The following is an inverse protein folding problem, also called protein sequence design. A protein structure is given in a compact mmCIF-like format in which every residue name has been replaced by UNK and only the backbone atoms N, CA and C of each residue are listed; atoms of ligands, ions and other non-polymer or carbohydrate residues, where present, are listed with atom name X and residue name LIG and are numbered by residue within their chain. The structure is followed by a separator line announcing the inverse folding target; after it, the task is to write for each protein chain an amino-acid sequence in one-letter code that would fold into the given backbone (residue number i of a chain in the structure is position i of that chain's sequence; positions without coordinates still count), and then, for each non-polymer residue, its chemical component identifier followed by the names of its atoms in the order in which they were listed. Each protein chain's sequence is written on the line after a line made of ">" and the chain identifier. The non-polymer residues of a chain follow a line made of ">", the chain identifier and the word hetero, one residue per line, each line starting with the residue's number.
data_IF_546094782183
#
_entry.id   IF_546094782183
#
_cell.length_a   1.000
_cell.length_b   1.000
_cell.length_c   1.000
_cell.angle_alpha   90.00
_cell.angle_beta   90.00
_cell.angle_gamma   90.00
#
_symmetry.space_group_name_H-M   'P 1'
#
loop_
_entity.id
_entity.type
_entity.pdbx_description
1 polymer ?
#
# COMPACT_ATOMS: atom_id res chain seq x y z
N UNK A 1 2.87 50.22 -4.28
CA UNK A 1 3.46 49.70 -2.58
C UNK A 1 2.31 49.06 -2.16
N UNK A 2 2.50 47.95 -2.24
CA UNK A 2 2.04 46.38 -0.99
C UNK A 2 0.70 46.52 -0.70
N UNK A 3 -0.11 45.55 -0.77
CA UNK A 3 0.38 43.83 -0.72
C UNK A 3 -1.21 43.56 -1.32
N UNK A 4 -0.68 42.23 -2.55
CA UNK A 4 -1.81 41.61 -2.68
C UNK A 4 -1.22 40.22 -2.54
N UNK A 5 -2.06 39.32 -1.68
CA UNK A 5 -1.46 37.81 -1.75
C UNK A 5 -2.09 36.58 -1.29
N UNK A 6 -2.33 36.15 -3.03
CA UNK A 6 -2.54 35.15 -3.33
C UNK A 6 -3.23 34.03 -2.74
N UNK A 7 -3.96 33.87 -3.02
CA UNK A 7 -4.71 32.13 -2.62
C UNK A 7 -4.24 31.02 -3.59
N UNK A 8 -4.30 29.68 -3.22
CA UNK A 8 -4.02 28.50 -3.34
C UNK A 8 -2.32 28.45 -4.32
N UNK A 9 -2.27 26.96 -4.50
CA UNK A 9 -2.67 25.65 -3.64
C UNK A 9 -1.68 25.14 -2.86
N UNK A 10 -2.04 24.24 -1.77
CA UNK A 10 -2.24 22.63 -1.77
C UNK A 10 -1.42 21.50 -2.28
N UNK A 11 -0.72 21.62 -2.54
CA UNK A 11 -0.24 20.41 -3.36
C UNK A 11 2.14 20.17 -2.54
N UNK A 12 1.83 20.34 -1.65
CA UNK A 12 3.75 19.69 -0.73
C UNK A 12 3.44 19.22 0.28
N UNK A 13 2.53 17.57 -0.20
CA UNK A 13 2.88 16.82 1.30
C UNK A 13 2.76 15.35 0.14
N UNK A 14 3.50 15.25 -0.69
CA UNK A 14 3.69 14.21 -2.24
C UNK A 14 5.66 14.08 -2.03
N UNK A 15 6.40 14.48 -1.48
CA UNK A 15 7.23 14.03 -1.92
C UNK A 15 8.49 14.22 0.02
N UNK A 16 8.02 12.75 0.88
CA UNK A 16 9.50 12.38 1.72
C UNK A 16 10.23 11.14 1.07
N UNK A 17 11.25 10.88 0.81
CA UNK A 17 11.27 9.58 -0.10
C UNK A 17 11.62 8.90 0.87
N UNK A 18 12.19 7.35 0.84
CA UNK A 18 12.41 6.17 1.21
C UNK A 18 14.39 6.52 1.77
N UNK A 19 14.36 6.99 2.88
CA UNK A 19 15.72 7.57 3.36
C UNK A 19 15.65 6.94 4.76
N UNK A 20 16.19 6.02 4.94
CA UNK A 20 16.63 4.86 6.29
C UNK A 20 16.98 3.27 6.23
N UNK A 21 17.02 3.06 5.34
CA UNK A 21 17.75 1.66 4.97
C UNK A 21 18.92 1.40 3.67
N UNK A 22 20.07 2.61 4.22
CA UNK A 22 21.32 2.52 3.51
C UNK A 22 21.67 0.64 3.98
N UNK A 23 21.90 -0.17 2.68
CA UNK A 23 22.75 -1.46 3.33
C UNK A 23 24.48 -0.73 3.95
N UNK A 24 24.63 -0.98 4.72
CA UNK A 24 25.85 -0.69 5.41
C UNK A 24 26.42 -2.29 5.04
N UNK A 25 26.97 -1.98 2.75
CA UNK A 25 27.94 -2.42 2.67
C UNK A 25 29.21 -2.47 3.08
N UNK A 26 30.23 -3.76 3.39
CA UNK A 26 31.69 -3.02 3.68
C UNK A 26 32.10 -2.08 2.68
N UNK A 27 32.39 -1.30 3.37
CA UNK A 27 33.59 0.27 2.83
C UNK A 27 34.42 -1.01 1.98
N UNK A 28 34.81 -1.39 0.91
CA UNK A 28 35.75 -2.06 -0.11
C UNK A 28 36.58 -1.15 -0.06
N UNK A 29 38.30 -0.73 0.08
CA UNK A 29 39.03 0.08 -0.15
C UNK A 29 38.90 0.89 -1.76
N UNK A 30 38.57 1.73 -1.52
CA UNK A 30 38.62 2.19 -3.35
C UNK A 30 40.42 2.53 -3.51
N UNK A 31 40.86 1.69 -4.22
CA UNK A 31 42.10 2.18 -4.98
C UNK A 31 42.15 3.04 -6.02
N UNK A 32 42.83 4.03 -5.86
CA UNK A 32 42.96 5.69 -6.80
C UNK A 32 43.79 5.32 -7.98
N UNK A 33 44.13 4.30 -8.42
CA UNK A 33 44.61 3.74 -9.75
C UNK A 33 43.30 3.19 -10.22
N UNK A 34 43.01 4.54 -10.90
CA UNK A 34 41.83 3.48 -12.33
C UNK A 34 42.41 2.21 -13.15
N UNK A 35 42.14 1.06 -12.91
CA UNK A 35 42.96 0.04 -13.48
C UNK A 35 43.22 0.30 -14.96
N UNK A 36 44.18 0.21 -15.14
CA UNK A 36 44.77 0.31 -16.61
C UNK A 36 43.37 -0.65 -17.63
N UNK A 37 43.74 0.43 -18.44
CA UNK A 37 42.59 0.54 -19.66
C UNK A 37 42.76 -1.13 -20.29
N UNK A 38 42.25 -2.41 -20.01
CA UNK A 38 42.40 -3.57 -21.19
C UNK A 38 41.82 -2.69 -22.53
N UNK A 39 42.42 -2.41 -22.95
CA UNK A 39 42.33 -2.44 -24.92
C UNK A 39 42.94 -4.00 -25.32
N UNK A 40 41.63 -5.18 -24.91
CA UNK A 40 42.10 -6.11 -25.99
C UNK A 40 40.92 -6.00 -26.51
N UNK A 41 40.47 -5.78 -28.20
CA UNK A 41 39.45 -5.33 -28.83
C UNK A 41 39.27 -7.43 -28.62
N UNK A 42 38.40 -7.57 -28.37
CA UNK A 42 37.53 -9.22 -27.70
C UNK A 42 36.44 -8.64 -28.88
N UNK A 43 36.32 -9.69 -30.47
CA UNK A 43 35.73 -9.68 -31.33
C UNK A 43 34.55 -9.91 -31.15
N UNK A 44 34.16 -10.55 -30.01
CA UNK A 44 32.67 -11.03 -29.56
C UNK A 44 32.21 -9.93 -28.24
N UNK A 45 32.94 -8.90 -27.92
CA UNK A 45 32.55 -7.83 -26.84
C UNK A 45 31.25 -6.94 -27.72
N UNK A 46 31.40 -6.62 -28.84
CA UNK A 46 30.21 -5.63 -29.71
C UNK A 46 29.09 -6.64 -30.15
N UNK A 47 29.51 -7.98 -30.76
CA UNK A 47 28.72 -8.93 -30.62
C UNK A 47 27.86 -9.30 -29.69
N UNK A 48 28.57 -9.50 -27.76
CA UNK A 48 27.80 -9.72 -26.96
C UNK A 48 27.09 -8.44 -26.17
N UNK A 49 27.48 -7.01 -27.18
CA UNK A 49 26.66 -6.12 -26.67
C UNK A 49 25.70 -5.71 -27.18
N UNK A 50 25.17 -6.43 -28.31
CA UNK A 50 24.44 -6.35 -29.44
C UNK A 50 23.40 -7.63 -29.51
N UNK A 51 23.85 -8.74 -28.44
CA UNK A 51 22.68 -9.96 -28.07
C UNK A 51 22.12 -9.55 -26.97
N UNK A 52 23.00 -7.97 -26.00
CA UNK A 52 21.88 -7.76 -24.71
C UNK A 52 21.22 -6.71 -25.13
N UNK A 53 20.86 -6.44 -26.64
CA UNK A 53 19.94 -4.95 -26.71
C UNK A 53 20.86 -3.82 -26.64
N UNK A 54 22.14 -3.46 -27.06
CA UNK A 54 22.76 -2.40 -26.38
C UNK A 54 23.74 -1.96 -27.97
N UNK A 55 23.11 -2.26 -28.72
CA UNK A 55 23.95 -1.97 -29.81
C UNK A 55 22.50 -1.03 -30.90
N UNK A 56 23.01 -0.47 -31.59
CA UNK A 56 21.96 -0.28 -33.13
C UNK A 56 22.34 -1.47 -33.94
N UNK A 57 22.34 -2.63 -33.39
CA UNK A 57 22.75 -3.82 -34.44
C UNK A 57 21.13 -4.37 -35.00
N UNK A 58 20.34 -4.46 -36.21
CA UNK A 58 19.50 -4.54 -36.68
C UNK A 58 19.17 -5.86 -36.56
N UNK A 59 19.00 -6.85 -35.47
CA UNK A 59 18.44 -7.95 -35.66
C UNK A 59 17.24 -7.77 -35.65
N UNK A 60 16.98 -8.33 -36.95
CA UNK A 60 15.68 -8.13 -37.57
C UNK A 60 15.14 -10.18 -36.91
N UNK A 61 13.97 -9.83 -36.28
CA UNK A 61 13.73 -10.79 -35.99
C UNK A 61 11.71 -11.10 -37.02
N UNK A 62 11.57 -12.56 -36.92
CA UNK A 62 9.94 -12.71 -37.39
C UNK A 62 8.99 -12.28 -36.33
N UNK A 63 9.36 -11.97 -35.28
CA UNK A 63 8.41 -12.28 -34.39
C UNK A 63 8.25 -10.26 -33.82
N UNK A 64 6.60 -10.33 -33.88
CA UNK A 64 6.42 -8.78 -33.78
C UNK A 64 6.29 -8.52 -32.14
N UNK A 65 6.43 -7.30 -31.62
CA UNK A 65 5.73 -6.81 -30.13
C UNK A 65 7.43 -6.04 -30.46
N UNK A 66 7.01 -5.22 -28.34
CA UNK A 66 8.01 -5.14 -27.46
C UNK A 66 9.27 -6.12 -27.68
N UNK A 67 10.60 -5.22 -27.13
CA UNK A 67 12.03 -5.54 -26.72
C UNK A 67 12.11 -7.32 -27.91
N UNK A 68 11.45 -6.86 -29.20
CA UNK A 68 11.58 -8.45 -30.00
C UNK A 68 13.07 -8.40 -30.99
N UNK A 69 13.77 -7.64 -30.66
CA UNK A 69 15.16 -7.49 -30.87
C UNK A 69 16.01 -8.23 -30.12
N UNK A 70 15.80 -7.90 -28.98
CA UNK A 70 16.08 -8.17 -27.26
C UNK A 70 16.54 -9.90 -27.07
N UNK A 71 17.72 -10.59 -27.59
CA UNK A 71 17.73 -11.81 -27.40
C UNK A 71 18.55 -12.30 -25.66
N UNK A 72 18.73 -11.89 -25.17
CA UNK A 72 19.32 -11.91 -23.68
C UNK A 72 18.69 -10.89 -22.87
N UNK A 73 17.90 -11.13 -22.00
CA UNK A 73 17.15 -10.09 -21.01
C UNK A 73 17.95 -10.12 -19.83
N UNK A 74 19.05 -9.19 -19.33
CA UNK A 74 19.78 -9.33 -17.98
C UNK A 74 18.81 -9.05 -16.88
N UNK A 75 18.04 -8.14 -16.98
CA UNK A 75 17.24 -7.97 -15.84
C UNK A 75 16.08 -8.81 -15.54
N UNK A 76 15.76 -9.84 -16.26
CA UNK A 76 15.00 -11.16 -16.36
C UNK A 76 15.08 -11.79 -15.41
N UNK A 77 16.60 -11.96 -14.80
CA UNK A 77 16.81 -13.23 -14.16
C UNK A 77 17.13 -12.41 -12.84
N UNK A 78 17.43 -11.26 -13.25
CA UNK A 78 17.60 -9.84 -11.52
C UNK A 78 16.32 -9.86 -11.11
N UNK A 79 15.14 -9.84 -11.58
CA UNK A 79 13.56 -10.04 -11.39
C UNK A 79 13.51 -11.13 -10.98
N UNK A 80 13.67 -12.31 -11.04
CA UNK A 80 13.17 -13.36 -10.92
C UNK A 80 13.95 -14.07 -9.73
N UNK A 81 15.36 -13.57 -9.73
CA UNK A 81 15.74 -13.88 -8.32
C UNK A 81 15.45 -13.25 -7.11
N UNK A 82 15.29 -11.69 -7.43
CA UNK A 82 14.50 -11.27 -6.16
C UNK A 82 13.05 -11.51 -6.20
N UNK A 83 12.24 -11.73 -6.74
CA UNK A 83 11.10 -12.17 -7.25
C UNK A 83 10.95 -13.29 -6.02
N UNK A 84 11.31 -14.30 -6.45
CA UNK A 84 11.54 -15.87 -5.97
C UNK A 84 12.43 -16.11 -4.60
N UNK A 85 13.67 -15.12 -4.33
CA UNK A 85 14.42 -15.66 -3.44
C UNK A 85 14.41 -14.22 -2.01
N UNK A 86 13.68 -13.42 -2.67
CA UNK A 86 13.21 -12.11 -1.43
C UNK A 86 11.61 -12.25 -1.13
N UNK A 87 10.79 -11.58 -1.87
CA UNK A 87 9.92 -10.78 -2.24
C UNK A 87 8.98 -11.75 -1.70
N UNK A 88 8.92 -12.93 -2.75
CA UNK A 88 8.05 -14.39 -2.04
C UNK A 88 8.49 -14.55 0.07
N UNK A 89 9.73 -15.24 0.05
CA UNK A 89 9.55 -15.40 1.51
C UNK A 89 9.31 -14.21 2.44
N UNK A 90 10.52 -13.01 2.08
CA UNK A 90 10.18 -12.16 3.21
C UNK A 90 8.91 -11.49 3.37
N UNK A 91 8.27 -11.57 2.21
CA UNK A 91 6.56 -11.10 1.84
C UNK A 91 5.66 -11.87 2.89
N UNK A 92 5.96 -13.13 2.49
CA UNK A 92 4.85 -14.42 3.47
C UNK A 92 5.66 -13.98 4.91
N UNK A 93 6.87 -13.91 5.34
CA UNK A 93 6.96 -13.66 6.82
C UNK A 93 6.79 -12.62 7.57
N UNK A 94 6.47 -11.29 6.53
CA UNK A 94 6.14 -10.11 7.29
C UNK A 94 4.18 -10.39 7.28
N UNK A 95 3.98 -10.79 6.38
CA UNK A 95 2.20 -11.02 6.64
C UNK A 95 2.14 -12.39 8.09
N UNK A 96 2.74 -13.18 8.15
CA UNK A 96 2.87 -14.21 9.50
C UNK A 96 2.99 -13.63 10.83
N UNK A 97 4.46 -12.70 10.75
CA UNK A 97 4.96 -11.78 11.88
C UNK A 97 3.92 -11.17 12.50
N UNK A 98 3.21 -10.17 11.52
CA UNK A 98 1.86 -9.42 11.88
C UNK A 98 0.90 -10.17 12.60
N UNK A 99 0.71 -11.19 11.96
CA UNK A 99 -0.90 -11.84 12.39
C UNK A 99 -0.36 -11.98 13.42
N UNK A 100 1.16 -12.98 13.80
CA UNK A 100 1.37 -13.43 15.11
C UNK A 100 1.42 -12.20 16.19
N UNK A 101 2.13 -11.20 15.73
CA UNK A 101 1.91 -9.68 16.98
C UNK A 101 0.32 -9.51 16.95
N UNK A 102 -0.68 -9.31 16.00
CA UNK A 102 -2.05 -8.70 16.40
C UNK A 102 -2.32 -10.26 17.67
N UNK A 103 -2.53 -11.81 17.35
CA UNK A 103 -2.53 -12.46 18.09
C UNK A 103 -2.20 -12.39 19.13
N UNK A 104 -0.80 -11.97 19.69
CA UNK A 104 0.03 -11.81 20.75
C UNK A 104 -0.53 -10.64 21.59
N UNK A 105 -0.76 -9.69 20.94
CA UNK A 105 -1.44 -8.34 21.55
C UNK A 105 -2.75 -8.50 22.25
N UNK A 106 -3.71 -9.39 21.05
CA UNK A 106 -4.80 -9.73 21.70
C UNK A 106 -4.58 -10.56 22.65
N UNK A 107 -4.25 -11.87 22.43
CA UNK A 107 -3.61 -12.55 23.97
C UNK A 107 -3.25 -12.17 25.52
N UNK A 108 -2.17 -11.00 24.88
CA UNK A 108 -1.92 -10.86 26.50
C UNK A 108 -2.82 -9.77 27.00
N UNK A 109 -3.11 -8.76 26.20
CA UNK A 109 -4.54 -7.41 26.15
C UNK A 109 -5.63 -7.88 26.80
N UNK A 110 -5.99 -8.78 25.61
CA UNK A 110 -7.81 -8.60 25.67
C UNK A 110 -7.71 -7.19 24.54
N UNK A 111 -9.60 -7.26 24.81
CA UNK A 111 -10.45 -6.31 23.96
C UNK A 111 -10.37 -5.06 24.78
N UNK A 112 -10.40 -3.75 24.03
CA UNK A 112 -10.46 -2.62 25.37
C UNK A 112 -11.82 -2.90 25.85
N UNK A 113 -12.11 -2.54 26.97
CA UNK A 113 -13.10 -2.23 27.66
C UNK A 113 -13.53 -1.01 28.07
N UNK A 114 -14.78 -0.26 27.35
CA UNK A 114 -15.87 0.93 28.46
C UNK A 114 -14.89 1.54 29.42
N UNK A 115 -15.14 2.16 30.33
CA UNK A 115 -14.74 2.82 31.88
C UNK A 115 -15.84 2.95 32.49
N UNK A 116 -17.32 3.35 31.82
CA UNK A 116 -18.15 3.90 32.24
C UNK A 116 -19.23 2.53 31.74
N UNK A 117 -18.67 1.70 31.33
CA UNK A 117 -19.64 0.81 30.26
C UNK A 117 -20.65 1.54 29.25
N UNK A 118 -21.54 0.70 28.89
CA UNK A 118 -22.23 1.08 27.57
C UNK A 118 -23.70 2.23 28.18
N UNK A 119 -23.02 3.29 27.95
CA UNK A 119 -24.55 4.33 27.75
C UNK A 119 -26.09 3.10 27.19
N UNK A 120 -26.46 2.91 26.90
CA UNK A 120 -27.69 2.47 25.53
C UNK A 120 -27.69 3.54 24.76
N UNK A 121 -27.42 4.33 24.56
CA UNK A 121 -27.48 5.77 23.86
C UNK A 121 -26.70 5.63 22.36
N UNK A 122 -27.66 5.82 21.44
CA UNK A 122 -26.57 5.75 20.37
C UNK A 122 -26.72 7.05 19.84
N UNK A 123 -25.27 7.34 19.40
CA UNK A 123 -24.80 8.81 18.35
C UNK A 123 -24.76 8.34 16.62
N UNK A 124 -25.07 9.30 15.86
CA UNK A 124 -24.24 9.19 14.57
C UNK A 124 -22.72 9.42 14.27
N UNK A 125 -21.97 8.25 14.17
CA UNK A 125 -20.62 8.82 13.50
C UNK A 125 -20.45 9.10 11.73
N UNK A 126 -20.90 7.71 11.44
CA UNK A 126 -20.76 7.69 9.94
C UNK A 126 -21.65 7.61 9.08
N UNK A 127 -22.39 9.47 7.96
CA UNK A 127 -23.02 9.03 6.88
C UNK A 127 -23.38 7.88 6.11
N UNK A 128 -24.87 7.85 5.68
CA UNK A 128 -24.62 6.22 4.52
C UNK A 128 -23.91 6.42 3.61
N UNK A 129 -23.29 7.48 2.79
CA UNK A 129 -22.51 7.75 1.97
C UNK A 129 -21.14 7.51 2.45
N UNK A 130 -20.90 7.86 3.55
CA UNK A 130 -19.27 7.04 4.00
C UNK A 130 -19.22 6.06 4.49
N UNK A 131 -20.48 4.93 4.51
CA UNK A 131 -20.41 3.75 4.88
C UNK A 131 -20.25 2.85 3.24
N UNK A 132 -21.02 3.54 2.50
CA UNK A 132 -21.49 2.79 1.21
C UNK A 132 -19.92 2.99 0.05
N UNK A 133 -19.54 4.12 0.46
CA UNK A 133 -17.87 4.17 -0.20
C UNK A 133 -16.71 3.47 0.61
N UNK A 134 -17.08 3.24 2.03
CA UNK A 134 -15.90 2.24 2.72
C UNK A 134 -16.38 0.73 2.22
N UNK A 135 -17.66 0.61 2.36
CA UNK A 135 -17.62 -1.37 1.78
C UNK A 135 -17.31 -1.59 0.69
N UNK A 136 -17.49 -0.88 -0.50
CA UNK A 136 -17.10 -0.61 -1.92
C UNK A 136 -15.53 -1.04 -1.84
N UNK A 137 -14.89 -0.07 -0.92
CA UNK A 137 -13.23 0.35 -0.63
C UNK A 137 -12.89 -1.56 -0.45
N UNK A 138 -13.65 -1.78 0.86
CA UNK A 138 -12.92 -2.72 1.60
C UNK A 138 -13.51 -4.38 0.55
N UNK A 139 -14.54 -4.46 -0.26
CA UNK A 139 -14.95 -5.54 -0.67
C UNK A 139 -13.68 -5.47 -2.11
N UNK A 140 -13.58 -4.29 -2.67
CA UNK A 140 -12.29 -4.15 -3.76
C UNK A 140 -10.71 -5.12 -3.29
N UNK A 141 -10.60 -4.37 -2.16
CA UNK A 141 -9.65 -4.36 -1.45
C UNK A 141 -9.57 -5.73 -1.47
N UNK A 142 -10.34 -6.65 -0.22
CA UNK A 142 -9.98 -7.91 0.42
C UNK A 142 -9.81 -8.87 -1.34
N UNK A 143 -11.10 -8.59 -2.55
CA UNK A 143 -10.30 -9.66 -3.58
C UNK A 143 -9.32 -8.95 -4.33
N UNK A 144 -9.09 -8.04 -4.62
CA UNK A 144 -7.76 -7.71 -4.63
C UNK A 144 -6.40 -8.35 -4.02
N UNK A 145 -6.41 -8.11 -2.79
CA UNK A 145 -5.68 -8.81 -1.77
C UNK A 145 -5.39 -10.46 -2.00
N UNK A 146 -6.63 -10.91 -2.16
CA UNK A 146 -6.85 -12.68 -2.05
C UNK A 146 -6.09 -13.04 -3.42
N UNK A 147 -6.80 -12.13 -4.39
CA UNK A 147 -6.56 -13.02 -5.90
C UNK A 147 -4.66 -12.57 -6.38
N UNK A 148 -4.11 -11.48 -5.78
CA UNK A 148 -2.99 -10.91 -5.47
C UNK A 148 -1.91 -11.79 -4.62
N UNK A 149 -2.63 -12.17 -3.32
CA UNK A 149 -1.98 -13.71 -3.05
C UNK A 149 -1.52 -15.05 -3.29
N UNK A 150 -2.93 -15.26 -4.37
CA UNK A 150 -2.96 -16.72 -4.80
C UNK A 150 -1.90 -16.32 -6.22
N UNK A 151 -1.79 -15.34 -6.60
CA UNK A 151 -0.85 -14.87 -7.91
C UNK A 151 0.34 -15.03 -7.33
N UNK A 152 0.79 -14.67 -6.41
CA UNK A 152 2.24 -14.40 -5.33
C UNK A 152 2.56 -15.77 -4.96
N UNK A 153 1.98 -16.15 -4.00
CA UNK A 153 2.23 -17.54 -3.54
C UNK A 153 1.75 -18.72 -3.81
N UNK A 154 0.89 -18.84 -5.08
CA UNK A 154 -0.03 -20.06 -5.36
C UNK A 154 1.13 -20.86 -5.75
N UNK A 155 2.03 -21.38 -6.30
CA UNK A 155 3.27 -21.84 -6.67
C UNK A 155 3.50 -23.08 -5.42
N UNK A 156 4.33 -22.26 -4.40
CA UNK A 156 4.49 -23.09 -3.51
C UNK A 156 3.47 -23.55 -2.42
N UNK A 157 2.15 -22.61 -2.00
CA UNK A 157 1.10 -22.93 -1.10
C UNK A 157 -0.17 -23.72 -1.83
N UNK A 158 -0.55 -23.30 -3.27
CA UNK A 158 -2.03 -23.94 -3.77
C UNK A 158 -1.42 -25.51 -4.53
N UNK A 159 -0.59 -25.30 -5.39
CA UNK A 159 0.63 -26.42 -6.16
C UNK A 159 0.37 -27.69 -5.42
N UNK A 160 1.28 -27.99 -3.97
CA UNK A 160 0.95 -28.72 -3.61
C UNK A 160 -0.25 -29.57 -2.80
N UNK A 161 -1.31 -28.13 -2.41
CA UNK A 161 -2.64 -28.75 -1.99
C UNK A 161 -3.54 -29.33 -3.01
N UNK A 162 -3.77 -28.51 -3.75
CA UNK A 162 -4.84 -28.74 -4.77
C UNK A 162 -4.62 -29.81 -6.05
N UNK A 163 -2.95 -29.61 -6.42
CA UNK A 163 -2.49 -29.86 -7.59
C UNK A 163 -2.70 -28.69 -8.80
N UNK A 164 -1.88 -29.24 -10.27
CA UNK A 164 -1.57 -28.08 -10.70
C UNK A 164 -2.52 -27.81 -11.90
N UNK A 165 -3.42 -28.46 -12.13
CA UNK A 165 -4.48 -28.23 -12.98
C UNK A 165 -5.70 -27.49 -12.49
N UNK A 166 -6.27 -28.03 -11.03
CA UNK A 166 -7.06 -26.88 -9.74
C UNK A 166 -6.07 -25.45 -10.15
N UNK A 167 -4.72 -25.40 -9.85
CA UNK A 167 -4.34 -24.30 -9.62
C UNK A 167 -4.52 -23.62 -10.82
N UNK A 168 -4.44 -23.78 -12.04
CA UNK A 168 -4.37 -23.29 -13.38
C UNK A 168 -5.27 -22.58 -13.71
N UNK A 169 -6.73 -23.66 -13.26
CA UNK A 169 -7.93 -22.45 -13.09
C UNK A 169 -8.30 -21.48 -12.26
N UNK A 170 -7.95 -21.72 -10.79
CA UNK A 170 -7.56 -20.38 -9.47
C UNK A 170 -6.88 -19.85 -10.00
N UNK A 171 -5.76 -20.27 -10.61
CA UNK A 171 -4.84 -18.25 -10.93
C UNK A 171 -5.18 -17.80 -12.19
N UNK A 172 -5.73 -18.45 -12.96
CA UNK A 172 -6.72 -17.74 -14.53
C UNK A 172 -7.71 -17.12 -14.15
N UNK A 173 -8.08 -17.44 -13.01
CA UNK A 173 -9.71 -16.52 -12.69
C UNK A 173 -9.74 -15.24 -12.11
N UNK A 174 -8.07 -15.89 -10.81
CA UNK A 174 -7.71 -14.83 -10.07
C UNK A 174 -7.07 -13.67 -10.67
N UNK A 175 -6.12 -14.42 -11.51
CA UNK A 175 -5.90 -13.04 -12.34
C UNK A 175 -7.17 -12.17 -13.20
N UNK A 176 -8.08 -12.93 -13.69
CA UNK A 176 -8.84 -11.73 -14.89
C UNK A 176 -9.96 -10.62 -13.47
N UNK A 177 -10.05 -11.39 -12.81
CA UNK A 177 -10.50 -11.29 -11.41
C UNK A 177 -9.71 -9.25 -10.81
N UNK A 178 -8.37 -10.23 -10.54
CA UNK A 178 -7.13 -8.93 -10.20
C UNK A 178 -7.53 -7.78 -11.05
N UNK A 179 -7.45 -8.21 -12.66
CA UNK A 179 -6.94 -6.85 -13.65
C UNK A 179 -8.52 -6.05 -13.46
N UNK A 180 -9.51 -7.01 -13.71
CA UNK A 180 -10.54 -6.39 -14.02
C UNK A 180 -11.10 -5.08 -12.68
N UNK A 181 -10.83 -5.95 -11.62
CA UNK A 181 -11.03 -5.07 -10.36
C UNK A 181 -10.44 -4.38 -10.24
N UNK A 182 -9.18 -4.44 -10.25
CA UNK A 182 -7.48 -3.48 -9.95
C UNK A 182 -8.16 -2.38 -11.02
N UNK A 183 -8.89 -2.03 -11.94
CA UNK A 183 -9.63 -0.95 -12.90
C UNK A 183 -10.19 -0.15 -12.15
N UNK A 184 -11.31 -0.22 -11.15
CA UNK A 184 -12.08 -0.01 -10.26
C UNK A 184 -11.39 0.56 -8.92
N UNK A 185 -10.29 0.11 -8.61
CA UNK A 185 -9.78 0.12 -6.95
C UNK A 185 -8.96 1.60 -7.13
N UNK A 186 -8.80 2.50 -7.95
CA UNK A 186 -8.84 4.03 -7.91
C UNK A 186 -9.84 4.86 -7.82
N UNK A 187 -10.66 4.33 -8.62
CA UNK A 187 -11.97 5.40 -8.03
C UNK A 187 -12.38 5.22 -6.66
N UNK A 188 -12.04 4.07 -5.92
CA UNK A 188 -12.89 3.88 -4.64
C UNK A 188 -11.50 4.71 -3.78
N UNK A 189 -10.10 4.93 -3.77
CA UNK A 189 -9.23 5.82 -3.38
C UNK A 189 -9.30 6.94 -3.58
N UNK A 190 -9.94 7.54 -4.62
CA UNK A 190 -10.49 8.93 -4.72
C UNK A 190 -11.78 9.53 -4.18
N UNK A 191 -12.70 8.34 -3.95
CA UNK A 191 -14.13 8.30 -3.68
C UNK A 191 -13.90 8.45 -1.95
N UNK A 192 -12.91 7.68 -1.49
CA UNK A 192 -12.48 7.80 0.37
C UNK A 192 -12.01 9.36 0.40
N UNK A 193 -11.27 9.21 -0.13
CA UNK A 193 -10.57 10.36 -0.45
C UNK A 193 -11.13 12.06 -0.03
N UNK A 194 -11.77 12.33 -0.71
CA UNK A 194 -13.26 12.93 -1.04
C UNK A 194 -13.83 13.17 0.24
N UNK A 195 -14.13 12.35 0.35
CA UNK A 195 -15.40 12.00 1.68
C UNK A 195 -14.62 12.11 3.01
N UNK A 196 -13.81 11.72 3.29
CA UNK A 196 -13.11 11.62 5.21
C UNK A 196 -11.66 12.62 4.77
N UNK A 197 -11.05 13.45 3.68
CA UNK A 197 -9.70 13.97 4.06
C UNK A 197 -10.29 15.04 5.09
N UNK A 198 -11.29 16.06 4.99
CA UNK A 198 -11.33 17.09 5.97
C UNK A 198 -11.44 16.56 7.68
N UNK A 199 -11.71 15.39 8.01
CA UNK A 199 -12.05 14.97 8.82
C UNK A 199 -10.50 14.41 9.28
N UNK A 200 -9.60 14.01 8.51
CA UNK A 200 -8.34 13.26 8.21
C UNK A 200 -7.12 14.33 8.37
N UNK A 201 -7.26 15.48 8.19
CA UNK A 201 -6.58 16.65 8.21
C UNK A 201 -5.83 16.80 9.73
N UNK A 202 -4.28 16.82 9.67
CA UNK A 202 -3.49 16.92 11.05
C UNK A 202 -4.36 18.10 11.90
N UNK A 203 -4.16 17.61 12.95
CA UNK A 203 -4.83 18.40 14.49
C UNK A 203 -3.07 18.25 15.29
N UNK A 204 -2.79 19.74 16.16
CA UNK A 204 -1.95 19.69 16.83
C UNK A 204 -2.12 18.57 17.79
N UNK A 205 -3.35 18.42 18.33
CA UNK A 205 -3.96 17.12 18.88
C UNK A 205 -3.08 15.21 19.02
N UNK A 206 -3.31 15.55 17.72
CA UNK A 206 -2.39 14.15 17.23
C UNK A 206 -0.97 13.74 17.79
N UNK A 207 -0.08 14.42 17.43
CA UNK A 207 0.80 14.54 17.82
C UNK A 207 1.10 14.17 19.35
N UNK A 208 -0.19 14.43 20.03
CA UNK A 208 -0.24 14.50 21.93
C UNK A 208 -0.81 12.87 21.94
N UNK A 209 -1.80 12.45 21.29
CA UNK A 209 -2.27 11.05 21.06
C UNK A 209 -1.23 10.17 20.73
N UNK A 210 -0.36 10.55 19.90
CA UNK A 210 1.22 9.27 20.05
C UNK A 210 1.34 9.24 21.30
N UNK A 211 1.87 10.51 21.48
CA UNK A 211 3.22 10.78 22.60
C UNK A 211 2.24 9.94 24.13
N UNK A 212 0.96 9.81 24.09
CA UNK A 212 0.44 8.93 25.07
C UNK A 212 0.19 7.94 24.52
N UNK A 213 0.56 7.66 23.92
CA UNK A 213 0.50 5.82 23.05
C UNK A 213 -0.83 5.74 22.38
N UNK A 214 -1.41 6.35 22.32
CA UNK A 214 -2.75 6.19 22.21
C UNK A 214 -3.90 5.82 22.58
N UNK A 215 -3.70 6.31 24.01
CA UNK A 215 -4.08 5.98 25.41
C UNK A 215 -4.50 4.32 26.05
N UNK A 216 -3.68 3.42 24.70
CA UNK A 216 -2.98 1.79 25.38
C UNK A 216 -2.34 1.65 26.35
N UNK A 217 -1.33 2.77 26.69
CA UNK A 217 -0.08 2.75 27.55
C UNK A 217 -0.42 3.36 28.42
N UNK A 218 -0.64 2.74 30.34
CA UNK A 218 -0.82 2.80 31.17
C UNK A 218 -2.47 3.80 31.67
N UNK A 219 -2.62 4.70 32.59
CA UNK A 219 -3.80 5.19 32.46
C UNK A 219 -4.06 6.41 31.94
N UNK A 220 -3.11 7.22 30.93
CA UNK A 220 -3.36 8.22 30.19
C UNK A 220 -4.66 8.31 29.38
N UNK A 221 -5.45 9.38 29.56
CA UNK A 221 -6.09 9.83 28.61
C UNK A 221 -5.90 10.56 27.28
N UNK A 222 -6.16 9.96 26.02
CA UNK A 222 -5.37 10.14 24.81
C UNK A 222 -6.87 10.85 24.13
N UNK A 223 -7.35 12.25 24.34
CA UNK A 223 -8.47 12.70 23.58
C UNK A 223 -7.97 13.09 21.89
N UNK A 224 -9.16 13.07 21.26
CA UNK A 224 -9.11 12.32 20.00
C UNK A 224 -10.31 13.31 19.79
N UNK A 225 -10.42 13.78 18.16
CA UNK A 225 -11.26 14.61 17.21
C UNK A 225 -12.50 13.50 16.65
N UNK A 226 -12.84 13.69 15.55
CA UNK A 226 -13.63 12.59 14.89
C UNK A 226 -12.87 11.18 14.54
N UNK A 227 -11.60 11.45 14.00
CA UNK A 227 -10.70 10.37 13.84
C UNK A 227 -9.56 10.99 14.96
N UNK A 228 -8.80 9.79 15.69
CA UNK A 228 -7.66 10.09 16.49
C UNK A 228 -6.49 10.25 15.03
N UNK A 229 -5.31 10.02 16.41
CA UNK A 229 -4.05 10.27 15.28
C UNK A 229 -3.60 8.91 14.43
N UNK A 230 -4.11 7.53 15.43
CA UNK A 230 -4.24 6.30 14.43
C UNK A 230 -4.69 6.41 13.26
N UNK A 231 -6.03 6.60 13.19
CA UNK A 231 -6.87 6.44 12.44
C UNK A 231 -6.53 7.62 11.08
N UNK A 232 -6.00 8.77 11.52
CA UNK A 232 -5.36 9.59 10.18
C UNK A 232 -4.50 9.32 9.80
N UNK A 233 -3.54 8.31 10.71
CA UNK A 233 -2.29 8.10 9.43
C UNK A 233 -2.76 6.53 8.74
N UNK A 234 -3.81 5.81 9.19
CA UNK A 234 -4.27 4.72 8.34
C UNK A 234 -4.99 5.36 7.15
N UNK A 235 -5.58 6.49 7.57
CA UNK A 235 -6.20 7.06 6.31
C UNK A 235 -5.05 7.10 5.35
N UNK A 236 -4.07 8.33 5.55
CA UNK A 236 -3.16 8.56 4.76
C UNK A 236 -2.14 7.53 3.75
N UNK A 237 -2.05 6.53 4.97
CA UNK A 237 -1.13 5.58 4.68
C UNK A 237 -2.02 4.51 3.18
N UNK A 238 -3.42 4.72 3.54
CA UNK A 238 -4.03 4.35 2.36
C UNK A 238 -4.20 5.01 1.17
N UNK A 239 -4.36 6.02 0.89
CA UNK A 239 -4.19 7.13 0.13
C UNK A 239 -2.99 6.35 -0.75
N UNK A 240 -2.01 6.27 0.43
CA UNK A 240 -0.54 6.76 -0.42
C UNK A 240 -0.59 5.24 -1.23
N UNK A 241 -0.39 4.21 -0.72
CA UNK A 241 -0.17 2.67 -0.78
C UNK A 241 -1.23 2.07 -1.95
N UNK A 242 -3.04 3.33 -1.43
CA UNK A 242 -3.77 2.98 -2.81
C UNK A 242 -2.85 3.74 -4.05
N UNK A 243 -2.50 4.97 -4.21
CA UNK A 243 -2.42 5.54 -5.23
C UNK A 243 -0.92 4.90 -5.83
N UNK A 244 0.00 4.38 -5.03
CA UNK A 244 1.26 3.55 -5.57
C UNK A 244 1.08 2.13 -6.17
N UNK A 245 0.02 1.40 -5.36
CA UNK A 245 -0.26 0.13 -5.56
C UNK A 245 -1.24 0.39 -7.31
N UNK A 246 -2.00 1.15 -7.09
CA UNK A 246 -2.90 1.48 -8.63
C UNK A 246 -2.18 1.79 -9.75
N UNK A 247 -1.19 2.83 -9.30
CA UNK A 247 -0.28 3.33 -10.67
C UNK A 247 0.90 2.29 -11.16
N UNK A 248 1.31 1.46 -10.37
CA UNK A 248 2.17 -0.10 -10.50
C UNK A 248 1.09 -0.87 -11.42
N UNK A 249 -0.25 -1.15 -10.59
CA UNK A 249 -0.81 -2.04 -11.69
C UNK A 249 -1.01 -1.52 -13.00
N UNK A 250 -1.45 -0.63 -12.97
CA UNK A 250 -2.29 -0.18 -14.60
C UNK A 250 -1.21 -0.24 -15.34
N UNK A 251 0.45 0.09 -15.09
CA UNK A 251 1.57 -0.06 -15.51
C UNK A 251 1.78 -1.44 -16.53
N UNK A 252 1.39 -2.77 -14.99
CA UNK A 252 1.55 -4.05 -15.36
C UNK A 252 0.23 -4.58 -16.25
N UNK A 253 -1.39 -4.09 -16.22
CA UNK A 253 -2.32 -3.86 -16.98
C UNK A 253 -2.39 -3.51 -18.13
N UNK A 254 -1.44 -2.67 -18.75
CA UNK A 254 -1.50 -1.62 -19.78
C UNK A 254 -0.05 -1.79 -20.75
N UNK A 255 0.22 -2.35 -21.86
CA UNK A 255 1.56 -2.29 -22.17
C UNK A 255 1.76 -1.11 -22.97
N UNK A 256 0.88 -0.25 -23.11
CA UNK A 256 0.92 1.08 -23.62
C UNK A 256 1.61 2.04 -22.81
N UNK A 257 1.50 2.16 -21.61
CA UNK A 257 2.25 2.77 -20.26
C UNK A 257 3.28 2.53 -20.44
N UNK A 258 3.74 1.23 -20.31
CA UNK A 258 5.51 0.93 -20.13
C UNK A 258 5.70 1.38 -21.37
N UNK A 259 5.66 1.31 -22.66
CA UNK A 259 5.74 1.17 -23.47
C UNK A 259 5.80 3.52 -23.87
N UNK A 260 5.21 4.13 -23.31
CA UNK A 260 5.51 4.97 -23.33
C UNK A 260 6.45 5.83 -21.77
N UNK A 261 6.46 4.90 -20.89
CA UNK A 261 7.95 5.16 -20.01
C UNK A 261 9.11 4.94 -20.83
N UNK A 262 9.00 3.90 -21.76
CA UNK A 262 10.40 4.05 -21.68
C UNK A 262 10.87 4.97 -23.32
N UNK A 263 9.89 5.82 -23.81
CA UNK A 263 9.85 6.40 -24.39
C UNK A 263 10.80 7.97 -23.98
N UNK A 264 10.57 8.34 -22.62
CA UNK A 264 10.71 9.05 -22.07
C UNK A 264 11.47 9.22 -20.79
N UNK A 265 11.45 8.20 -20.84
CA UNK A 265 12.70 8.09 -19.34
C UNK A 265 13.94 7.44 -20.01
N UNK A 266 15.45 8.13 -19.68
CA UNK A 266 16.33 7.44 -19.99
C UNK A 266 17.06 6.69 -18.98
N UNK A 267 16.74 6.10 -18.09
CA UNK A 267 16.76 4.93 -17.03
C UNK A 267 16.56 3.71 -17.63
N UNK A 268 15.08 3.95 -18.52
CA UNK A 268 14.20 2.60 -18.89
C UNK A 268 14.74 2.46 -20.67
N UNK A 269 15.90 1.18 -20.79
CA UNK A 269 15.90 0.71 -21.85
C UNK A 269 15.46 0.00 -22.70
N UNK A 270 14.33 -0.81 -22.15
CA UNK A 270 13.66 -2.38 -22.54
C UNK A 270 11.91 -1.71 -21.85
N UNK A 271 10.99 -2.38 -22.41
CA UNK A 271 9.76 -2.62 -22.37
C UNK A 271 9.56 -3.53 -21.09
N UNK A 272 10.61 -4.78 -20.87
CA UNK A 272 10.18 -5.53 -19.89
C UNK A 272 10.89 -5.35 -18.83
N UNK A 273 11.91 -4.12 -18.49
CA UNK A 273 12.14 -3.50 -17.35
C UNK A 273 11.62 -2.50 -16.78
N UNK A 274 10.56 -2.05 -17.59
CA UNK A 274 9.45 -1.24 -16.61
C UNK A 274 8.69 -2.62 -16.13
N UNK A 275 8.09 -3.34 -16.29
CA UNK A 275 7.53 -4.03 -16.20
C UNK A 275 8.01 -5.15 -15.10
N UNK A 276 9.07 -5.54 -14.96
CA UNK A 276 9.84 -6.07 -13.86
C UNK A 276 10.15 -5.10 -12.46
N UNK A 277 10.17 -3.64 -12.85
CA UNK A 277 10.91 -2.66 -11.91
C UNK A 277 8.72 -2.73 -11.05
N UNK A 278 7.92 -2.68 -12.30
CA UNK A 278 6.20 -2.09 -11.36
C UNK A 278 6.24 -3.26 -10.79
N UNK A 279 6.19 -4.63 -10.99
CA UNK A 279 6.18 -5.68 -10.44
C UNK A 279 6.54 -5.89 -9.48
N UNK A 280 7.61 -5.45 -9.04
CA UNK A 280 8.65 -5.64 -7.33
C UNK A 280 8.21 -4.72 -6.59
N UNK A 281 7.66 -3.26 -7.34
CA UNK A 281 7.45 -2.38 -6.33
C UNK A 281 5.89 -2.59 -5.70
N UNK A 282 4.97 -2.98 -7.15
CA UNK A 282 3.39 -3.44 -6.66
C UNK A 282 3.61 -4.61 -5.77
N UNK A 283 4.30 -5.25 -5.85
CA UNK A 283 4.35 -6.59 -4.65
C UNK A 283 4.72 -5.99 -3.17
N UNK A 284 5.27 -5.05 -2.89
CA UNK A 284 5.63 -4.33 -2.05
C UNK A 284 5.08 -3.90 -1.74
N UNK A 285 4.40 -2.86 -2.07
CA UNK A 285 3.54 -1.83 -1.72
C UNK A 285 2.21 -2.94 -1.17
N UNK A 286 1.90 -3.60 -2.02
CA UNK A 286 0.72 -4.64 -1.87
C UNK A 286 0.61 -5.12 -0.61
N UNK A 287 1.95 -6.15 -0.09
CA UNK A 287 2.36 -6.80 1.19
C UNK A 287 2.17 -5.88 2.39
N UNK A 288 2.69 -4.50 2.20
CA UNK A 288 2.58 -3.68 3.26
C UNK A 288 0.94 -3.36 3.58
N UNK A 289 0.37 -3.26 2.50
CA UNK A 289 -0.24 -2.35 2.27
C UNK A 289 -1.78 -3.59 2.51
N UNK A 290 -1.46 -4.85 2.76
CA UNK A 290 -2.47 -6.24 3.64
C UNK A 290 -2.20 -6.49 4.91
N UNK A 291 -1.01 -6.17 5.44
CA UNK A 291 -0.41 -5.86 6.27
C UNK A 291 -1.02 -4.73 7.37
N UNK A 292 -1.11 -3.46 6.74
CA UNK A 292 -1.63 -2.62 7.52
C UNK A 292 -3.20 -2.61 7.42
N UNK A 293 -3.68 -3.33 6.69
CA UNK A 293 -5.26 -4.16 6.65
C UNK A 293 -5.63 -4.86 7.33
N UNK A 294 -4.57 -6.26 7.68
CA UNK A 294 -4.76 -6.99 8.87
C UNK A 294 -5.03 -6.33 10.32
N UNK A 295 -4.16 -4.74 10.38
CA UNK A 295 -4.20 -4.21 11.70
C UNK A 295 -5.74 -3.55 11.78
N UNK A 296 -5.99 -2.95 10.72
CA UNK A 296 -7.45 -2.00 10.38
C UNK A 296 -8.54 -3.16 11.04
N UNK A 297 -8.67 -3.97 9.87
CA UNK A 297 -9.62 -5.05 10.85
C UNK A 297 -9.28 -5.91 12.42
N UNK A 298 -8.08 -6.16 12.44
CA UNK A 298 -8.09 -5.99 14.03
C UNK A 298 -8.59 -5.63 14.92
N UNK A 299 -8.39 -4.01 15.03
CA UNK A 299 -8.76 -3.02 15.72
C UNK A 299 -10.23 -2.67 15.72
N UNK A 300 -10.59 -3.06 14.42
CA UNK A 300 -11.97 -2.53 14.29
C UNK A 300 -13.57 -3.94 14.53
N UNK A 301 -13.08 -5.44 14.68
CA UNK A 301 -13.34 -6.17 14.82
C UNK A 301 -13.25 -6.69 16.08
N UNK A 302 -11.88 -6.67 16.40
CA UNK A 302 -11.70 -7.74 17.74
C UNK A 302 -11.16 -6.83 18.67
N UNK A 303 -10.88 -5.18 18.63
CA UNK A 303 -10.09 -4.91 19.45
C UNK A 303 -10.51 -3.52 20.04
N UNK A 304 -11.58 -3.39 19.50
CA UNK A 304 -12.06 -1.77 19.97
C UNK A 304 -13.44 -2.14 19.79
N UNK A 305 -14.40 -2.74 20.86
CA UNK A 305 -16.10 -2.88 20.55
C UNK A 305 -16.45 -1.79 20.30
N UNK A 306 -17.49 -2.21 19.73
CA UNK A 306 -18.24 -1.05 19.03
C UNK A 306 -17.84 -0.40 18.16
N UNK A 307 -16.33 -0.56 17.51
CA UNK A 307 -16.08 0.29 16.12
C UNK A 307 -16.55 -0.52 15.18
N UNK A 308 -16.89 -1.68 14.89
CA UNK A 308 -17.51 -1.89 13.80
C UNK A 308 -18.78 -1.50 13.55
N UNK A 309 -19.44 -1.12 14.80
CA UNK A 309 -21.13 -0.48 14.66
C UNK A 309 -21.04 0.55 13.81
N UNK A 310 -20.01 1.79 13.82
CA UNK A 310 -20.29 2.63 12.87
C UNK A 310 -19.60 2.41 11.77
N UNK A 311 -19.25 1.29 11.09
CA UNK A 311 -19.59 1.08 9.98
C UNK A 311 -21.13 0.13 9.19
N UNK A 312 -21.34 -0.66 10.09
CA UNK A 312 -21.93 -1.21 9.47
C UNK A 312 -23.71 -0.62 9.96
N UNK A 313 -23.69 -0.31 11.22
CA UNK A 313 -25.28 1.20 11.31
C UNK A 313 -24.82 2.40 11.04
N UNK A 314 -23.16 2.84 10.90
CA UNK A 314 -23.50 4.43 11.30
C UNK A 314 -23.15 5.28 12.77
N UNK A 315 -23.64 3.90 13.87
CA UNK A 315 -24.04 4.69 14.91
C UNK A 315 -23.15 4.05 16.44
N UNK A 316 -22.68 4.45 16.86
CA UNK A 316 -21.83 4.39 18.03
C UNK A 316 -22.40 4.71 19.46
N UNK A 317 -22.07 4.02 20.37
CA UNK A 317 -22.60 4.31 21.83
C UNK A 317 -21.93 5.47 22.46
N UNK A 318 -22.78 6.41 23.42
CA UNK A 318 -22.15 7.75 23.69
C UNK A 318 -20.68 7.55 24.57
N UNK A 319 -20.98 6.63 25.23
CA UNK A 319 -19.73 6.24 26.15
C UNK A 319 -18.67 6.06 25.42
N UNK A 320 -18.74 5.24 24.32
CA UNK A 320 -17.77 4.59 23.70
C UNK A 320 -17.40 6.57 22.79
N UNK A 321 -17.98 6.80 21.90
CA UNK A 321 -17.45 8.63 21.42
C UNK A 321 -17.03 9.17 22.74
N UNK A 322 -17.48 9.57 24.13
CA UNK A 322 -16.73 10.07 24.90
C UNK A 322 -15.48 9.63 25.27
N UNK A 323 -15.12 8.36 25.37
CA UNK A 323 -14.03 7.95 25.57
C UNK A 323 -13.24 7.51 24.64
N UNK A 324 -13.05 7.22 23.45
CA UNK A 324 -12.82 7.60 22.30
C UNK A 324 -12.53 8.66 21.25
N UNK A 325 -13.39 9.42 21.65
CA UNK A 325 -13.24 10.80 21.06
C UNK A 325 -14.01 12.06 21.43
N UNK A 326 -13.49 12.15 22.96
CA UNK A 326 -13.67 13.16 23.30
C UNK A 326 -13.84 15.12 22.99
N UNK A 327 -13.05 15.43 22.13
CA UNK A 327 -13.26 16.54 21.43
C UNK A 327 -14.56 16.23 20.74
N UNK A 328 -14.84 15.77 19.71
CA UNK A 328 -15.86 14.98 18.51
C UNK A 328 -17.10 14.89 19.57
N UNK A 329 -17.09 14.06 20.65
CA UNK A 329 -18.62 14.20 21.13
C UNK A 329 -18.70 15.40 22.45
N UNK A 330 -17.76 16.44 22.68
CA UNK A 330 -18.31 17.38 22.92
C UNK A 330 -18.99 18.22 22.14
N UNK A 331 -18.40 18.39 20.71
CA UNK A 331 -18.66 18.93 19.41
C UNK A 331 -20.41 18.98 19.05
N UNK A 332 -20.54 17.29 18.96
CA UNK A 332 -21.77 17.62 18.96
C UNK A 332 -22.92 17.16 20.13
N UNK A 333 -22.40 17.54 21.07
CA UNK A 333 -23.14 17.58 22.22
C UNK A 333 -23.45 19.31 22.87
N UNK A 334 -22.34 20.13 22.72
CA UNK A 334 -22.11 21.58 22.30
C UNK A 334 -23.14 22.18 21.17
N UNK A 335 -23.44 21.43 19.65
CA UNK A 335 -23.85 21.90 18.65
C UNK A 335 -25.94 21.76 19.43
N UNK A 336 -26.00 20.68 19.76
CA UNK A 336 -27.02 20.36 19.80
C UNK A 336 -28.40 21.36 21.26
N UNK A 337 -27.32 21.56 21.41
CA UNK A 337 -27.62 22.43 23.32
C UNK A 337 -27.90 24.18 22.42
N UNK A 338 -27.63 24.37 21.07
CA UNK A 338 -28.17 25.50 20.58
C UNK A 338 -29.04 25.67 19.55
N UNK A 339 -29.90 24.57 19.33
CA UNK A 339 -30.92 23.92 18.54
C UNK A 339 -31.99 23.81 19.23
N UNK A 340 -31.75 24.09 20.88
CA UNK A 340 -33.14 23.71 21.74
C UNK A 340 -33.90 25.33 22.42
#
# INVERSE_FOLDING_TARGET
>A
MTNFRSWAPILWFLALPVLGLAPLGPVLAQSEEAPAAINNPNPGADLWRAVRGHLDSPAVTQVGGHDNAVLVNQEGERWMSIRNQKLIPQGGDLLIMVLLIIGAVYAVRGPVTLRSGAAGVQVQRHSVSARVIHWFLAGLFIILGLTGLVLLFGKSLLIPLIGKSAFGVTASASKELHNLLGLLFPLAIVLIFFNLVRNNLYEKGDLMWFLKGGGMIGKTHASAGMFNGGEKMLFWLTIILGIGVSVTGYILDFPAIASWIVSVSPDFSQYRHVMEFSHVIHTVIAILFIALVFGHIFLAVFFVPGTLSSMTSGKVDASWAEEHHDRWYAEIEGDGTKES
#
